data_IF_546544229234
#
_entry.id   IF_546544229234
#
_cell.length_a   1.000
_cell.length_b   1.000
_cell.length_c   1.000
_cell.angle_alpha   90.00
_cell.angle_beta   90.00
_cell.angle_gamma   90.00
#
_symmetry.space_group_name_H-M   'P 1'
#
loop_
_entity.id
_entity.type
_entity.pdbx_description
1 polymer ?
#
# COMPACT_ATOMS: atom_id res chain seq x y z
N UNK A 1 -3.00 -3.52 22.62
CA UNK A 1 -2.48 -4.80 21.71
C UNK A 1 -3.65 -4.98 21.00
N UNK A 2 -3.62 -5.19 19.97
CA UNK A 2 -4.22 -6.20 18.83
C UNK A 2 -4.23 -7.42 19.02
N UNK A 3 -5.13 -8.82 19.42
CA UNK A 3 -4.99 -9.62 19.21
C UNK A 3 -4.82 -10.07 17.85
N UNK A 4 -3.94 -11.26 17.69
CA UNK A 4 -2.97 -11.27 16.17
C UNK A 4 -4.50 -12.55 15.66
N UNK A 5 -4.81 -13.07 14.98
CA UNK A 5 -6.15 -13.98 14.56
C UNK A 5 -5.45 -15.80 14.12
N UNK A 6 -5.83 -16.23 14.64
CA UNK A 6 -5.43 -17.59 14.45
C UNK A 6 -6.16 -18.71 13.19
N UNK A 7 -5.49 -18.67 12.49
CA UNK A 7 -5.83 -19.72 10.81
C UNK A 7 -5.95 -21.42 11.45
N UNK A 8 -7.19 -21.58 11.57
CA UNK A 8 -7.46 -23.00 11.77
C UNK A 8 -7.97 -23.62 10.72
N UNK A 9 -8.88 -23.58 10.09
CA UNK A 9 -9.50 -23.92 9.30
C UNK A 9 -8.99 -23.27 7.91
N UNK A 10 -10.46 -23.83 6.71
CA UNK A 10 -10.45 -22.65 5.54
C UNK A 10 -10.88 -21.40 5.34
N UNK A 11 -10.05 -20.84 4.92
CA UNK A 11 -10.47 -19.29 4.57
C UNK A 11 -12.04 -18.60 3.87
N UNK A 12 -13.16 -17.99 4.30
CA UNK A 12 -13.78 -17.76 3.38
C UNK A 12 -14.16 -16.43 3.81
N UNK A 13 -15.37 -15.47 2.91
CA UNK A 13 -15.55 -14.14 3.62
C UNK A 13 -17.21 -14.69 3.10
N UNK A 14 -17.30 -14.75 4.67
CA UNK A 14 -19.58 -14.43 4.54
C UNK A 14 -20.09 -13.54 3.98
N UNK A 15 -19.72 -12.15 4.18
CA UNK A 15 -20.03 -10.79 3.73
C UNK A 15 -18.99 -9.75 4.19
N UNK A 16 -19.60 -8.69 2.77
CA UNK A 16 -18.69 -7.91 2.87
C UNK A 16 -18.07 -7.07 4.56
N UNK A 17 -16.49 -6.57 4.16
CA UNK A 17 -15.94 -6.04 5.28
C UNK A 17 -15.62 -4.68 5.57
N UNK A 18 -15.48 -3.99 4.40
CA UNK A 18 -15.30 -2.36 4.02
C UNK A 18 -15.98 -1.90 3.20
N UNK A 19 -17.11 -2.53 2.32
CA UNK A 19 -17.77 -2.01 1.49
C UNK A 19 -18.93 -0.71 2.19
N UNK A 20 -19.76 -1.09 3.04
CA UNK A 20 -20.02 -0.04 3.79
C UNK A 20 -19.15 1.21 4.54
N UNK A 21 -18.32 1.39 5.06
CA UNK A 21 -17.82 2.07 5.26
C UNK A 21 -17.02 3.04 4.83
N UNK A 22 -16.85 1.87 3.09
CA UNK A 22 -16.21 2.85 1.90
C UNK A 22 -17.32 3.71 1.35
N UNK A 23 -18.56 3.09 1.04
CA UNK A 23 -19.79 4.06 0.35
C UNK A 23 -20.23 5.24 1.45
N UNK A 24 -19.96 5.18 2.49
CA UNK A 24 -20.01 6.07 3.28
C UNK A 24 -19.60 6.99 3.34
N UNK A 25 -17.77 7.02 3.37
CA UNK A 25 -16.96 7.76 3.11
C UNK A 25 -17.46 8.88 2.02
N UNK A 26 -17.55 7.79 0.68
CA UNK A 26 -17.78 8.70 -0.56
C UNK A 26 -18.99 9.42 -0.62
N UNK A 27 -19.98 9.00 -0.01
CA UNK A 27 -21.57 10.08 0.29
C UNK A 27 -21.26 10.81 1.11
N UNK A 28 -19.90 11.56 1.51
CA UNK A 28 -19.34 12.85 2.02
C UNK A 28 -18.82 13.75 0.86
N UNK A 29 -18.27 13.14 0.01
CA UNK A 29 -17.09 13.73 -1.19
C UNK A 29 -17.22 13.80 -2.59
N UNK A 30 -17.63 14.50 -3.51
CA UNK A 30 -17.12 14.24 -4.41
C UNK A 30 -15.47 14.00 -5.22
N UNK A 31 -15.09 13.96 -4.25
CA UNK A 31 -13.61 13.65 -4.07
C UNK A 31 -13.35 11.85 -4.55
N UNK A 32 -12.63 11.23 -5.31
CA UNK A 32 -12.94 9.61 -5.33
C UNK A 32 -12.29 9.10 -3.93
N UNK A 33 -12.77 8.60 -3.25
CA UNK A 33 -12.35 8.21 -1.65
C UNK A 33 -11.72 6.55 -2.07
N UNK A 34 -10.70 6.62 -1.54
CA UNK A 34 -9.45 5.02 -1.12
C UNK A 34 -10.11 4.15 -0.26
N UNK A 35 -10.66 2.78 -0.90
CA UNK A 35 -11.36 1.64 -0.73
C UNK A 35 -9.69 0.99 0.10
N UNK A 36 -9.90 0.77 1.27
CA UNK A 36 -8.52 -0.03 2.01
C UNK A 36 -8.24 -0.88 2.68
N UNK A 37 -7.78 -1.81 2.31
CA UNK A 37 -7.30 -3.44 2.53
C UNK A 37 -6.00 -4.09 2.90
N UNK A 38 -6.39 -4.87 4.49
CA UNK A 38 -4.78 -5.49 4.16
C UNK A 38 -4.18 -6.59 3.58
N UNK A 39 -3.31 -6.93 2.82
CA UNK A 39 -3.35 -7.95 1.56
C UNK A 39 -3.21 -9.04 2.38
N UNK A 40 -3.25 -10.25 1.32
CA UNK A 40 -3.34 -11.67 2.11
C UNK A 40 -1.63 -11.95 2.97
N UNK A 41 -1.09 -11.50 1.92
CA UNK A 41 0.39 -12.08 2.41
C UNK A 41 0.80 -11.53 4.01
N UNK A 42 0.35 -9.88 4.05
CA UNK A 42 0.32 -9.23 5.26
C UNK A 42 -0.43 -9.82 6.23
N UNK A 43 -2.02 -10.54 5.76
CA UNK A 43 -2.48 -11.14 6.77
C UNK A 43 -2.40 -12.53 7.49
N UNK A 44 -1.40 -13.31 6.71
CA UNK A 44 -0.94 -14.63 6.88
C UNK A 44 0.20 -13.88 7.80
N UNK A 45 1.06 -13.29 7.50
CA UNK A 45 2.02 -13.37 8.55
C UNK A 45 2.00 -12.71 9.82
N UNK A 46 0.79 -12.04 9.91
CA UNK A 46 0.89 -11.42 11.28
C UNK A 46 -0.83 -12.01 11.87
N UNK A 47 -1.14 -13.53 11.08
CA UNK A 47 -1.72 -14.68 12.04
C UNK A 47 -1.16 -15.64 12.54
N UNK A 48 -1.44 -16.45 13.36
CA UNK A 48 -0.90 -17.90 14.14
C UNK A 48 -1.43 -18.94 12.73
N UNK A 49 -1.19 -19.56 11.75
CA UNK A 49 -1.29 -20.24 10.60
C UNK A 49 -1.39 -21.89 10.99
N UNK A 50 -2.08 -22.13 10.43
CA UNK A 50 -1.78 -23.61 10.35
C UNK A 50 -0.97 -24.47 9.71
N UNK A 51 -0.35 -25.13 10.26
CA UNK A 51 0.41 -26.58 10.05
C UNK A 51 0.39 -27.75 9.36
N UNK A 52 -1.21 -28.08 8.92
CA UNK A 52 -1.56 -29.31 7.96
C UNK A 52 -1.75 -29.02 7.06
N UNK A 53 -1.11 -27.58 6.23
CA UNK A 53 -1.04 -27.66 4.98
C UNK A 53 -0.31 -26.21 4.64
N UNK A 54 0.49 -26.38 3.48
CA UNK A 54 1.58 -25.12 3.13
C UNK A 54 1.18 -23.94 3.13
N UNK A 55 2.02 -23.14 3.85
CA UNK A 55 1.34 -21.61 3.82
C UNK A 55 0.99 -20.65 2.79
N UNK A 56 1.78 -21.17 1.36
CA UNK A 56 1.09 -20.92 0.65
C UNK A 56 -0.43 -21.28 -0.19
N UNK A 57 -0.75 -22.27 0.16
CA UNK A 57 -2.04 -22.43 0.41
C UNK A 57 -3.58 -21.82 0.86
N UNK A 58 -2.75 -21.69 2.66
CA UNK A 58 -3.18 -20.75 2.75
C UNK A 58 -3.57 -19.29 2.73
N UNK A 59 -2.13 -18.66 2.50
CA UNK A 59 -2.30 -17.33 1.62
C UNK A 59 -2.99 -16.95 0.25
N UNK A 60 -3.40 -18.26 -0.74
CA UNK A 60 -4.25 -18.35 -1.61
C UNK A 60 -5.35 -18.19 -1.31
N UNK A 61 -5.79 -19.00 -0.25
CA UNK A 61 -7.24 -18.62 0.63
C UNK A 61 -7.76 -17.44 0.69
N UNK A 62 -6.55 -16.58 1.85
CA UNK A 62 -7.11 -15.30 1.87
C UNK A 62 -6.73 -14.79 0.00
N UNK A 63 -6.09 -14.68 -0.37
CA UNK A 63 -6.25 -13.57 -1.77
C UNK A 63 -7.57 -14.15 -2.70
N UNK A 64 -7.75 -15.10 -2.37
CA UNK A 64 -9.44 -15.14 -3.08
C UNK A 64 -10.36 -14.30 -2.22
N UNK A 65 -10.92 -14.41 -1.05
CA UNK A 65 -11.42 -13.92 0.03
C UNK A 65 -11.45 -11.98 -0.20
N UNK A 66 -10.21 -11.79 -0.22
CA UNK A 66 -9.62 -10.09 -0.10
C UNK A 66 -9.97 -10.00 -1.87
N UNK A 67 -10.03 -10.61 -2.73
CA UNK A 67 -10.56 -10.00 -4.26
C UNK A 67 -12.22 -10.61 -4.40
N UNK A 68 -13.15 -11.42 -3.52
CA UNK A 68 -14.07 -11.00 -3.29
C UNK A 68 -14.60 -9.51 -2.80
N UNK A 69 -14.03 -8.87 -2.10
CA UNK A 69 -13.83 -7.65 -1.45
C UNK A 69 -13.87 -6.67 -2.07
N UNK A 70 -12.47 -6.76 -2.90
CA UNK A 70 -12.34 -5.68 -4.32
C UNK A 70 -13.46 -5.59 -5.05
N UNK A 71 -14.09 -7.04 -5.71
CA UNK A 71 -14.95 -7.06 -6.79
C UNK A 71 -16.29 -6.29 -6.09
N UNK A 72 -16.31 -6.93 -4.69
CA UNK A 72 -17.46 -5.53 -3.77
C UNK A 72 -17.74 -4.29 -4.11
N UNK A 73 -16.32 -3.82 -3.54
CA UNK A 73 -15.80 -2.57 -3.71
C UNK A 73 -16.23 -1.63 -4.87
N UNK A 74 -15.53 -2.14 -6.30
CA UNK A 74 -16.05 -1.74 -7.33
C UNK A 74 -17.29 -1.69 -7.61
N UNK A 75 -18.48 -3.26 -7.30
CA UNK A 75 -19.39 -2.75 -7.64
C UNK A 75 -20.15 -1.66 -7.11
N UNK A 76 -19.52 -1.37 -5.77
CA UNK A 76 -20.17 -0.24 -4.70
C UNK A 76 -19.42 1.18 -5.27
N UNK A 77 -19.14 1.07 -6.32
CA UNK A 77 -18.46 2.59 -7.28
C UNK A 77 -17.20 2.96 -7.07
N UNK A 78 -16.38 2.43 -5.97
CA UNK A 78 -15.16 2.50 -5.57
C UNK A 78 -14.05 1.95 -7.05
N UNK A 79 -13.30 3.80 -6.81
CA UNK A 79 -12.33 3.42 -8.13
C UNK A 79 -10.87 3.19 -8.29
N UNK A 80 -10.19 3.49 -6.47
CA UNK A 80 -9.52 2.91 -6.37
C UNK A 80 -9.00 2.15 -4.54
N UNK A 81 -8.47 1.43 -5.11
CA UNK A 81 -8.69 0.26 -3.83
C UNK A 81 -7.03 -0.05 -3.71
N UNK A 82 -6.41 0.51 -2.27
CA UNK A 82 -5.25 -0.05 -2.31
C UNK A 82 -5.59 -1.58 -1.09
N UNK A 83 -4.38 -2.25 -1.53
CA UNK A 83 -4.10 -3.70 -0.99
C UNK A 83 -2.87 -3.39 -0.08
N UNK A 84 -2.72 -3.42 1.44
CA UNK A 84 -1.11 -3.30 1.78
C UNK A 84 -0.75 -4.55 2.07
N UNK A 85 0.67 -4.21 1.67
CA UNK A 85 1.64 -5.40 1.92
C UNK A 85 2.66 -5.41 2.40
N UNK A 86 2.20 -4.69 4.13
CA UNK A 86 3.54 -4.11 4.97
C UNK A 86 4.39 -5.22 5.42
N UNK A 87 4.14 -6.33 5.60
CA UNK A 87 4.53 -7.44 6.16
C UNK A 87 5.48 -8.60 4.69
N UNK A 88 5.47 -8.06 3.66
CA UNK A 88 6.37 -8.79 2.91
C UNK A 88 7.53 -8.90 2.90
N UNK A 89 8.06 -7.77 3.19
CA UNK A 89 9.56 -8.15 3.50
C UNK A 89 9.71 -9.18 5.10
N UNK A 90 9.27 -8.92 5.64
CA UNK A 90 9.21 -9.62 6.82
C UNK A 90 8.61 -10.65 7.14
N UNK A 91 8.16 -11.40 6.29
CA UNK A 91 7.60 -12.88 5.81
C UNK A 91 8.57 -13.79 4.73
N UNK A 92 9.96 -13.11 4.39
CA UNK A 92 11.25 -13.30 3.92
C UNK A 92 11.63 -14.68 5.07
N UNK A 93 12.00 -15.92 4.07
CA UNK A 93 12.51 -16.97 5.24
C UNK A 93 14.14 -16.42 5.47
N UNK A 94 14.24 -17.02 6.07
CA UNK A 94 16.09 -16.57 7.07
C UNK A 94 16.82 -17.32 5.86
N UNK A 95 16.56 -18.08 5.13
CA UNK A 95 17.88 -18.91 4.19
C UNK A 95 17.48 -18.08 2.72
N UNK A 96 18.11 -17.56 2.15
CA UNK A 96 18.17 -16.58 0.64
C UNK A 96 18.15 -17.72 -0.57
N UNK A 97 18.12 -18.65 -0.36
CA UNK A 97 17.86 -20.16 -1.33
C UNK A 97 16.54 -20.25 -1.53
N UNK A 98 15.95 -19.80 -0.36
CA UNK A 98 14.16 -20.06 -0.15
C UNK A 98 13.17 -18.79 -0.60
N UNK A 99 13.57 -17.46 -0.90
CA UNK A 99 13.47 -16.06 -0.84
C UNK A 99 12.38 -16.19 -2.09
N UNK A 100 13.18 -17.03 -3.02
CA UNK A 100 12.56 -16.89 -4.72
C UNK A 100 11.11 -17.95 -4.16
N UNK A 101 11.15 -18.31 -4.02
CA UNK A 101 10.03 -19.76 -3.79
C UNK A 101 9.13 -19.30 -3.12
N UNK A 102 8.95 -18.18 -1.51
CA UNK A 102 8.24 -17.43 -1.25
C UNK A 102 7.89 -15.88 -1.80
N UNK A 103 8.95 -15.30 -2.58
CA UNK A 103 8.06 -14.58 -3.25
C UNK A 103 7.09 -14.58 -4.53
N UNK A 104 7.26 -15.82 -5.30
CA UNK A 104 6.72 -16.67 -6.12
C UNK A 104 5.27 -16.40 -5.94
N UNK A 105 4.93 -17.16 -4.81
CA UNK A 105 3.61 -17.55 -3.94
C UNK A 105 2.84 -16.17 -3.79
N UNK A 106 3.89 -15.46 -3.05
CA UNK A 106 3.40 -13.98 -2.32
C UNK A 106 3.03 -12.90 -3.17
N UNK A 107 3.63 -12.73 -4.50
CA UNK A 107 3.63 -12.08 -5.79
C UNK A 107 1.80 -12.58 -6.41
N UNK A 108 2.12 -14.09 -6.04
CA UNK A 108 0.91 -14.63 -7.16
C UNK A 108 -0.14 -14.18 -6.19
N UNK A 109 -0.37 -14.47 -4.74
CA UNK A 109 -1.87 -14.05 -4.05
C UNK A 109 -1.68 -12.86 -4.04
N UNK A 110 -0.95 -11.79 -4.09
CA UNK A 110 -1.27 -10.35 -4.43
C UNK A 110 -2.06 -10.17 -5.20
N UNK A 111 -1.91 -10.61 -6.47
CA UNK A 111 -2.00 -10.93 -7.84
C UNK A 111 -3.23 -11.10 -7.83
N UNK A 112 -3.53 -12.05 -7.67
CA UNK A 112 -4.76 -12.86 -7.29
C UNK A 112 -6.04 -11.72 -6.41
N UNK A 113 -5.74 -11.30 -5.31
CA UNK A 113 -6.40 -10.43 -4.65
C UNK A 113 -6.94 -9.44 -5.39
N UNK A 114 -5.52 -8.95 -6.10
CA UNK A 114 -6.16 -7.71 -7.29
C UNK A 114 -6.93 -7.82 -7.99
N UNK A 115 -7.04 -8.79 -8.89
CA UNK A 115 -7.47 -9.35 -10.08
C UNK A 115 -8.98 -9.82 -10.26
N UNK A 116 -9.58 -9.10 -11.01
CA UNK A 116 -11.31 -9.47 -11.42
C UNK A 116 -11.67 -8.27 -11.66
N UNK A 117 -11.50 -6.89 -11.24
CA UNK A 117 -11.64 -5.84 -11.63
C UNK A 117 -11.26 -4.86 -13.00
N UNK A 118 -12.09 -3.87 -13.40
CA UNK A 118 -12.20 -3.47 -15.03
C UNK A 118 -10.93 -2.46 -14.73
N UNK A 119 -10.18 -2.46 -15.91
CA UNK A 119 -8.95 -1.82 -16.36
C UNK A 119 -8.67 -0.37 -15.68
N UNK A 120 -10.30 0.40 -15.54
CA UNK A 120 -10.68 1.60 -14.96
C UNK A 120 -10.22 1.90 -13.62
N UNK A 121 -10.70 0.79 -13.01
CA UNK A 121 -9.82 0.68 -11.33
C UNK A 121 -8.94 0.46 -10.89
N UNK A 122 -8.41 1.54 -10.47
CA UNK A 122 -6.51 1.59 -9.96
C UNK A 122 -6.54 0.94 -9.20
N UNK A 123 -5.50 0.27 -8.70
CA UNK A 123 -4.83 -0.62 -7.68
C UNK A 123 -3.47 -0.51 -7.04
N UNK A 124 -3.82 -0.03 -6.14
CA UNK A 124 -2.55 0.67 -5.06
C UNK A 124 -2.24 -0.33 -4.19
N UNK A 125 -1.18 -0.24 -3.61
CA UNK A 125 -0.22 -1.34 -2.71
C UNK A 125 0.16 -0.10 -1.94
N UNK A 126 0.92 -0.54 -0.56
CA UNK A 126 1.50 0.27 0.47
C UNK A 126 2.47 -0.48 0.86
N UNK A 127 3.76 -0.97 1.19
CA UNK A 127 4.82 -1.48 1.94
C UNK A 127 5.47 -0.04 3.12
N UNK A 128 5.78 -0.75 4.09
CA UNK A 128 5.69 -0.08 5.22
C UNK A 128 7.79 -0.10 5.44
N UNK A 129 8.32 0.71 6.33
CA UNK A 129 9.95 0.63 6.33
C UNK A 129 10.67 -0.70 5.99
N UNK A 130 10.51 -0.79 4.25
CA UNK A 130 11.25 -2.11 3.47
C UNK A 130 11.87 -1.66 2.95
N UNK A 131 13.44 -2.07 3.10
CA UNK A 131 14.35 -2.03 2.30
C UNK A 131 14.22 -3.10 0.52
N UNK A 132 14.06 -2.47 -0.89
CA UNK A 132 13.35 -2.54 -1.52
C UNK A 132 14.79 -3.29 -2.29
N UNK A 133 16.07 -2.56 -2.19
CA UNK A 133 16.72 -3.24 -3.08
C UNK A 133 16.63 -4.90 -3.83
N UNK A 134 16.65 -5.69 -2.35
CA UNK A 134 16.73 -7.22 -2.34
C UNK A 134 15.70 -7.49 -3.17
N UNK A 135 14.31 -6.96 -3.41
CA UNK A 135 13.13 -7.86 -3.92
C UNK A 135 12.59 -6.73 -4.69
N UNK A 136 12.73 -5.71 -4.90
CA UNK A 136 12.48 -4.67 -6.18
C UNK A 136 11.54 -5.40 -7.33
N UNK A 137 11.87 -6.47 -7.65
CA UNK A 137 11.62 -7.02 -9.34
C UNK A 137 10.28 -7.56 -9.02
N UNK A 138 10.42 -8.33 -7.83
CA UNK A 138 9.21 -9.39 -7.14
C UNK A 138 7.79 -8.05 -6.52
N UNK A 139 8.08 -6.85 -6.46
CA UNK A 139 7.69 -5.92 -5.98
C UNK A 139 7.04 -5.29 -7.35
N UNK A 140 7.71 -5.03 -8.75
CA UNK A 140 7.22 -4.66 -9.59
C UNK A 140 6.10 -5.91 -10.16
N UNK A 141 6.88 -6.62 -10.15
CA UNK A 141 5.61 -7.90 -10.36
C UNK A 141 4.54 -8.12 -9.71
N UNK A 142 3.94 -7.69 -9.01
CA UNK A 142 2.67 -7.01 -8.36
C UNK A 142 1.90 -7.11 -8.85
N UNK A 143 2.37 -6.25 -10.15
CA UNK A 143 1.67 -5.54 -10.88
C UNK A 143 0.58 -4.86 -10.00
N UNK A 144 0.92 -3.35 -9.50
CA UNK A 144 0.05 -2.90 -8.66
C UNK A 144 0.01 -1.02 -9.89
N UNK A 145 -1.12 -0.78 -9.82
CA UNK A 145 -0.95 0.59 -10.28
C UNK A 145 -0.33 1.70 -10.11
N UNK A 146 -0.22 2.17 -8.49
CA UNK A 146 0.66 2.93 -7.46
C UNK A 146 1.37 1.95 -6.66
N UNK A 147 2.32 2.32 -6.04
CA UNK A 147 3.25 1.79 -4.90
C UNK A 147 3.39 2.70 -3.86
N UNK A 148 2.66 2.82 -2.54
CA UNK A 148 3.26 3.71 -1.39
C UNK A 148 4.22 2.99 -0.86
N UNK A 149 5.29 4.36 -0.35
CA UNK A 149 6.41 4.09 0.39
C UNK A 149 6.62 4.96 1.17
N UNK A 150 7.41 4.79 2.26
CA UNK A 150 7.50 5.54 3.24
C UNK A 150 9.17 6.13 3.35
N UNK A 151 9.09 7.44 2.97
CA UNK A 151 10.51 8.42 2.32
C UNK A 151 10.99 9.22 3.39
N UNK A 152 9.54 9.59 4.16
CA UNK A 152 10.26 11.55 4.31
C UNK A 152 11.20 11.16 5.82
N UNK A 153 11.30 10.00 6.66
CA UNK A 153 12.79 10.09 7.19
C UNK A 153 14.46 9.89 6.72
N UNK A 154 14.30 9.29 5.40
CA UNK A 154 15.54 9.59 4.34
C UNK A 154 15.71 10.36 3.75
N UNK A 155 14.98 11.12 3.73
CA UNK A 155 14.98 12.68 2.57
C UNK A 155 15.01 12.15 1.01
N UNK A 156 14.13 11.03 0.62
CA UNK A 156 14.05 10.32 -0.36
C UNK A 156 15.03 9.28 -0.76
N UNK A 157 15.88 9.45 0.27
CA UNK A 157 17.32 8.34 -0.26
C UNK A 157 16.66 6.70 -0.54
N UNK A 158 15.69 6.48 0.16
CA UNK A 158 14.97 5.08 -0.19
C UNK A 158 14.72 5.16 -1.54
N UNK A 159 14.51 6.30 -2.41
CA UNK A 159 14.15 5.61 -4.05
C UNK A 159 15.42 5.98 -4.84
N UNK A 160 16.35 5.92 -4.40
CA UNK A 160 17.67 5.36 -4.77
C UNK A 160 17.62 4.04 -5.54
N UNK A 161 16.64 3.02 -5.11
CA UNK A 161 16.55 1.63 -5.39
C UNK A 161 15.91 1.81 -6.78
N UNK A 162 15.54 2.88 -7.02
CA UNK A 162 14.38 2.96 -8.44
C UNK A 162 15.69 3.77 -9.61
N UNK A 163 16.91 4.09 -9.09
CA UNK A 163 17.81 4.53 -10.25
C UNK A 163 18.38 3.47 -10.63
N UNK A 164 18.17 2.33 -10.01
CA UNK A 164 18.97 1.29 -11.19
C UNK A 164 17.90 0.30 -11.57
N UNK A 165 17.08 0.27 -11.49
CA UNK A 165 15.84 -0.35 -11.47
C UNK A 165 14.48 0.46 -12.02
N UNK A 166 14.41 0.06 -12.94
CA UNK A 166 12.94 0.89 -14.14
C UNK A 166 11.86 0.31 -13.61
N UNK A 167 11.56 0.80 -12.64
CA UNK A 167 9.80 0.69 -12.08
C UNK A 167 8.80 0.56 -13.14
N UNK A 168 8.14 0.41 -13.19
CA UNK A 168 6.94 0.24 -14.46
C UNK A 168 5.90 1.21 -14.25
N UNK A 169 5.60 1.29 -12.78
CA UNK A 169 4.60 1.67 -12.21
C UNK A 169 4.34 3.33 -11.57
N UNK A 170 3.65 3.78 -11.14
CA UNK A 170 3.79 5.12 -10.40
C UNK A 170 3.76 4.73 -8.86
N UNK A 171 4.90 5.79 -8.14
CA UNK A 171 5.26 5.79 -7.07
C UNK A 171 4.29 6.72 -5.64
N UNK A 172 4.01 6.70 -5.23
CA UNK A 172 3.70 7.73 -4.07
C UNK A 172 4.61 7.71 -2.98
N UNK A 173 5.92 8.20 -2.81
CA UNK A 173 7.00 8.54 -2.04
C UNK A 173 5.91 9.36 -0.47
N UNK A 174 5.90 8.84 0.69
CA UNK A 174 5.74 9.88 1.68
C UNK A 174 6.49 10.97 2.29
N UNK A 175 5.63 12.26 2.45
CA UNK A 175 6.06 12.87 2.54
C UNK A 175 5.79 13.67 4.18
N UNK A 176 5.12 13.04 4.87
CA UNK A 176 4.67 13.06 6.13
C UNK A 176 5.07 11.58 7.02
N UNK A 177 5.76 12.26 8.07
CA UNK A 177 5.74 11.17 9.29
C UNK A 177 5.22 11.09 10.21
N UNK A 178 4.43 10.09 9.92
CA UNK A 178 2.90 9.67 10.60
C UNK A 178 3.25 9.32 12.16
N UNK A 179 4.79 9.39 12.68
CA UNK A 179 5.55 8.56 14.18
C UNK A 179 5.78 10.16 14.79
N UNK A 180 5.70 11.39 14.02
CA UNK A 180 6.24 12.46 14.64
C UNK A 180 4.78 13.25 14.73
N UNK A 181 5.06 14.15 16.02
CA UNK A 181 3.70 14.88 16.48
C UNK A 181 3.94 15.93 15.81
N UNK A 182 4.94 16.19 14.79
CA UNK A 182 5.79 17.65 13.78
C UNK A 182 4.72 18.11 13.12
N UNK A 183 4.04 19.09 12.44
CA UNK A 183 3.31 18.99 11.18
C UNK A 183 4.11 19.86 9.94
N UNK A 184 4.55 19.14 9.04
CA UNK A 184 5.76 19.58 8.11
C UNK A 184 5.00 20.71 7.62
N UNK A 185 5.59 21.71 6.95
CA UNK A 185 4.91 22.65 6.19
C UNK A 185 4.91 22.63 5.41
N UNK A 186 4.76 23.13 4.11
CA UNK A 186 3.99 23.01 2.72
C UNK A 186 5.26 22.95 1.80
N UNK A 187 6.34 24.19 2.33
CA UNK A 187 7.53 23.91 1.50
C UNK A 187 8.44 22.84 1.74
N UNK A 188 8.22 22.11 3.15
CA UNK A 188 8.92 20.88 3.10
C UNK A 188 8.83 19.90 2.51
N UNK A 189 7.35 19.32 2.46
CA UNK A 189 6.74 18.77 1.38
C UNK A 189 6.96 18.76 -0.40
N UNK A 190 7.18 20.51 -0.82
CA UNK A 190 7.46 20.46 -2.03
C UNK A 190 9.16 20.07 -2.32
N UNK A 191 9.80 20.27 -1.41
CA UNK A 191 11.31 20.09 -1.50
C UNK A 191 11.63 18.30 -1.28
N UNK A 192 11.00 17.76 -0.54
CA UNK A 192 11.15 16.39 -0.52
C UNK A 192 10.26 15.65 -1.69
N UNK A 193 9.37 16.49 -2.55
CA UNK A 193 8.99 15.91 -4.07
C UNK A 193 9.70 16.24 -5.03
N UNK A 194 10.08 17.47 -4.69
CA UNK A 194 11.67 18.16 -5.37
C UNK A 194 12.27 16.70 -5.92
N UNK A 195 13.23 16.44 -4.80
CA UNK A 195 14.38 15.27 -4.67
C UNK A 195 13.27 14.23 -5.32
N UNK A 196 12.19 13.75 -5.00
CA UNK A 196 11.72 12.53 -5.75
C UNK A 196 11.75 12.75 -6.93
N UNK A 197 11.50 13.77 -7.45
CA UNK A 197 11.00 14.28 -9.09
C UNK A 197 13.04 14.15 -9.91
N UNK A 198 13.67 14.18 -9.10
CA UNK A 198 14.85 13.83 -9.31
C UNK A 198 15.46 12.30 -9.96
N UNK A 199 14.42 11.42 -9.14
CA UNK A 199 14.41 10.04 -9.21
C UNK A 199 13.91 9.84 -9.86
N UNK A 200 12.45 9.98 -10.09
CA UNK A 200 10.87 8.83 -10.83
C UNK A 200 10.46 10.64 -11.34
N UNK A 201 9.98 10.67 -12.45
CA UNK A 201 9.28 11.16 -13.67
C UNK A 201 8.21 11.82 -12.68
N UNK A 202 8.04 13.00 -12.51
CA UNK A 202 6.84 13.66 -11.81
C UNK A 202 5.48 13.40 -12.29
N UNK A 203 5.49 12.97 -13.65
CA UNK A 203 3.97 12.45 -13.69
C UNK A 203 3.70 11.32 -13.28
N UNK A 204 4.29 10.58 -12.59
CA UNK A 204 4.17 9.03 -12.08
C UNK A 204 4.42 9.49 -10.45
N UNK A 205 4.22 10.58 -9.85
CA UNK A 205 4.80 11.03 -8.59
C UNK A 205 3.52 11.20 -8.04
N UNK A 206 2.86 10.06 -6.70
CA UNK A 206 1.99 10.88 -5.80
C UNK A 206 2.44 11.61 -4.70
N UNK A 207 1.72 12.46 -4.16
CA UNK A 207 2.15 13.30 -3.20
C UNK A 207 0.49 11.96 -1.83
N UNK A 208 1.65 11.96 -0.38
CA UNK A 208 0.46 11.10 0.09
C UNK A 208 1.84 11.16 1.32
N UNK A 209 1.01 10.71 2.69
CA UNK A 209 1.55 10.35 3.95
C UNK A 209 2.70 8.78 4.00
N UNK A 210 3.70 8.96 4.76
CA UNK A 210 4.28 7.87 5.26
C UNK A 210 3.63 6.55 4.95
N UNK A 211 2.49 6.92 5.75
CA UNK A 211 1.41 5.57 6.48
C UNK A 211 0.07 5.90 7.25
N UNK A 212 -0.63 4.97 7.26
CA UNK A 212 -2.19 5.29 8.06
C UNK A 212 -2.02 6.44 9.00
N UNK A 213 -3.18 7.62 9.30
CA UNK A 213 -2.50 8.72 9.73
C UNK A 213 -3.23 8.11 11.44
N UNK A 214 -3.69 6.69 11.86
CA UNK A 214 -4.24 6.30 13.51
C UNK A 214 -3.63 6.66 14.51
N UNK A 215 -2.40 7.18 14.31
CA UNK A 215 -1.36 7.34 15.66
C UNK A 215 -1.30 8.79 16.18
N UNK A 216 -2.29 10.13 14.79
CA UNK A 216 -1.59 11.22 14.83
C UNK A 216 -3.51 11.74 15.40
N UNK A 217 -3.59 12.57 16.01
CA UNK A 217 -4.79 13.66 16.68
C UNK A 217 -5.25 14.32 15.42
N UNK A 218 -6.63 14.69 15.35
CA UNK A 218 -7.28 15.64 14.46
C UNK A 218 -6.61 16.85 14.27
N UNK A 219 -6.46 17.42 15.52
CA UNK A 219 -5.48 18.83 15.46
C UNK A 219 -3.91 18.86 14.86
N UNK A 220 -3.23 17.56 14.69
CA UNK A 220 -2.08 17.62 14.47
C UNK A 220 -2.40 16.79 12.47
N UNK A 221 -3.59 16.07 12.30
CA UNK A 221 -3.86 15.72 11.09
C UNK A 221 -4.77 16.73 10.16
N UNK A 222 -5.16 17.26 10.70
CA UNK A 222 -5.87 18.41 9.73
C UNK A 222 -4.73 19.13 9.37
N UNK A 223 -4.55 20.07 10.01
CA UNK A 223 -3.36 21.03 9.01
C UNK A 223 -2.27 20.28 8.15
N UNK A 224 -1.71 18.99 8.69
CA UNK A 224 -1.15 18.49 7.96
C UNK A 224 -1.26 17.69 6.42
N UNK A 225 -2.56 17.35 6.46
CA UNK A 225 -3.65 17.10 5.11
C UNK A 225 -3.41 18.35 4.21
N UNK A 226 -4.30 19.42 4.89
CA UNK A 226 -4.06 21.15 4.36
C UNK A 226 -2.66 21.01 3.73
N UNK A 227 -1.87 21.24 4.70
CA UNK A 227 -0.12 21.41 4.21
C UNK A 227 0.12 20.74 2.78
N UNK A 228 -0.38 19.17 2.75
CA UNK A 228 0.20 17.93 1.64
C UNK A 228 -0.64 18.40 0.39
N UNK A 229 -1.99 18.73 0.69
CA UNK A 229 -2.75 19.39 -0.61
C UNK A 229 -2.18 20.12 -1.27
N UNK A 230 -1.54 21.63 -0.55
CA UNK A 230 -1.65 23.02 -1.13
C UNK A 230 -0.20 22.97 -2.02
N UNK A 231 0.86 21.79 -0.91
CA UNK A 231 2.11 21.44 -1.73
C UNK A 231 2.17 20.46 -2.95
N UNK A 232 1.11 19.60 -3.05
CA UNK A 232 0.26 18.69 -4.46
C UNK A 232 0.05 19.99 -5.53
N UNK A 233 -0.88 21.01 -5.00
CA UNK A 233 -0.84 22.26 -6.09
C UNK A 233 -0.03 23.14 -6.65
N UNK A 234 0.88 23.14 -5.62
CA UNK A 234 2.28 23.99 -5.60
C UNK A 234 2.93 23.03 -7.24
N UNK A 235 2.76 22.32 -7.02
CA UNK A 235 4.08 21.09 -7.59
C UNK A 235 3.07 20.96 -8.59
N UNK A 236 1.82 20.73 -9.40
CA UNK A 236 0.95 20.82 -10.72
C UNK A 236 1.27 21.88 -11.27
N UNK A 237 1.14 23.31 -10.77
CA UNK A 237 1.42 24.69 -10.96
C UNK A 237 2.87 24.88 -11.61
N UNK A 238 3.85 24.12 -11.24
CA UNK A 238 4.99 24.34 -11.40
C UNK A 238 5.27 23.30 -12.93
N UNK A 239 4.66 22.23 -13.21
CA UNK A 239 4.73 21.26 -14.51
C UNK A 239 4.26 22.18 -15.45
#
# INVERSE_FOLDING_TARGET
>A
CVKPPILFGDISRPQPMTVAWSTYAQSLTDKPMKGMLTGPVTILNWSFVRDDQPRSASCLQLALAIRQEVQDLEKAGVRIIQIDEAALREGLPLRRTQWQSYLDWAVESFRISANGVADETQIHTHMCYSEFNDIIQSIAAMDADVITIETSRSDMELLDAFKHFQYPNEIGPGVYDIHSPNIPTQEYMVKLMQLAAERVPAQRLWVNPDCGLKTRQWAEVTPALANMVEAARALRAAL
#
